data_IF_144612938058
#
_entry.id   IF_144612938058
#
_cell.length_a   1.000
_cell.length_b   1.000
_cell.length_c   1.000
_cell.angle_alpha   90.00
_cell.angle_beta   90.00
_cell.angle_gamma   90.00
#
_symmetry.space_group_name_H-M   'P 1'
#
loop_
_entity.id
_entity.type
_entity.pdbx_description
1 polymer ?
#
# COMPACT_ATOMS: atom_id res chain seq x y z
N UNK A 1 -15.62 0.05 3.85
CA UNK A 1 -14.88 -1.34 4.27
C UNK A 1 -14.34 -1.50 2.48
N UNK A 2 -13.11 -2.03 2.11
CA UNK A 2 -12.67 -2.24 0.78
C UNK A 2 -12.27 -3.50 0.79
N UNK A 3 -12.83 -4.31 0.22
CA UNK A 3 -12.02 -6.11 0.09
C UNK A 3 -11.01 -5.62 -1.07
N UNK A 4 -10.06 -6.24 -1.20
CA UNK A 4 -9.40 -6.33 -2.31
C UNK A 4 -9.93 -7.44 -3.17
N UNK A 5 -10.34 -7.35 -4.35
CA UNK A 5 -10.70 -8.30 -5.16
C UNK A 5 -9.44 -8.84 -5.85
N UNK A 6 -9.72 -10.22 -6.03
CA UNK A 6 -8.67 -10.88 -7.02
C UNK A 6 -8.96 -10.63 -8.63
N UNK A 7 -7.91 -10.13 -8.72
CA UNK A 7 -8.30 -9.58 -10.63
C UNK A 7 -7.81 -10.58 -11.45
N UNK A 8 -8.56 -11.37 -12.39
CA UNK A 8 -8.13 -12.54 -13.23
C UNK A 8 -8.23 -11.66 -14.79
N UNK A 9 -7.67 -12.14 -15.13
CA UNK A 9 -7.39 -11.95 -16.87
C UNK A 9 -8.26 -12.54 -17.68
N UNK A 10 -8.88 -12.70 -18.52
CA UNK A 10 -9.83 -13.99 -19.06
C UNK A 10 -9.48 -13.85 -20.70
N UNK A 11 -8.38 -14.24 -21.60
CA UNK A 11 -8.07 -14.25 -22.69
C UNK A 11 -9.30 -15.23 -23.45
N UNK A 12 -10.14 -14.75 -24.38
CA UNK A 12 -10.92 -15.93 -24.85
C UNK A 12 -10.14 -16.47 -26.45
N UNK A 13 -9.56 -16.15 -26.57
CA UNK A 13 -8.64 -16.40 -27.95
C UNK A 13 -8.37 -18.18 -27.70
N UNK A 14 -8.30 -18.69 -26.86
CA UNK A 14 -8.12 -20.28 -26.72
C UNK A 14 -6.62 -20.66 -26.46
N UNK A 15 -5.63 -19.79 -27.02
CA UNK A 15 -3.94 -19.20 -27.23
C UNK A 15 -3.84 -18.94 -25.71
N UNK A 16 -4.02 -18.39 -25.02
CA UNK A 16 -4.14 -17.49 -23.55
C UNK A 16 -4.07 -18.65 -22.79
N UNK A 17 -3.08 -18.21 -21.77
CA UNK A 17 -3.21 -19.25 -20.61
C UNK A 17 -4.38 -18.25 -19.62
N UNK A 18 -5.36 -19.09 -18.75
CA UNK A 18 -6.18 -18.22 -17.75
C UNK A 18 -5.08 -18.02 -16.45
N UNK A 19 -5.11 -16.58 -16.33
CA UNK A 19 -4.48 -16.17 -15.30
C UNK A 19 -4.87 -15.37 -14.52
N UNK A 20 -4.50 -15.56 -13.12
CA UNK A 20 -5.38 -14.87 -11.69
C UNK A 20 -4.08 -14.36 -10.73
N UNK A 21 -3.65 -13.35 -9.92
CA UNK A 21 -3.22 -12.97 -9.14
C UNK A 21 -4.08 -11.97 -8.20
N UNK A 22 -2.81 -12.75 -6.96
CA UNK A 22 -3.70 -11.86 -5.42
C UNK A 22 -2.32 -10.80 -5.23
N UNK A 23 -2.64 -9.77 -5.15
CA UNK A 23 -1.86 -8.58 -4.68
C UNK A 23 -2.79 -7.65 -4.07
N UNK A 24 -1.95 -6.78 -3.09
CA UNK A 24 -2.53 -5.61 -2.24
C UNK A 24 -2.84 -4.55 -2.43
N UNK A 25 -2.50 -4.18 -4.14
CA UNK A 25 -2.81 -3.06 -4.97
C UNK A 25 -3.95 -2.84 -5.50
N UNK A 26 -4.87 -2.23 -5.39
CA UNK A 26 -5.91 -2.00 -6.12
C UNK A 26 -5.73 -1.64 -7.49
N UNK A 27 -6.53 -2.23 -8.12
CA UNK A 27 -5.92 -1.66 -9.56
C UNK A 27 -7.13 -0.91 -9.90
N UNK A 28 -6.61 0.86 -10.17
CA UNK A 28 -7.82 1.55 -10.85
C UNK A 28 -7.80 2.03 -12.03
N UNK A 29 -6.26 1.94 -12.21
CA UNK A 29 -6.22 2.06 -14.23
C UNK A 29 -4.38 1.46 -14.35
N UNK A 30 -3.97 1.40 -15.41
CA UNK A 30 -3.26 0.56 -16.13
C UNK A 30 -2.17 0.67 -15.26
N UNK A 31 -1.37 2.00 -14.65
CA UNK A 31 -0.28 1.76 -14.08
C UNK A 31 -0.22 1.32 -12.65
N UNK A 32 -1.84 1.02 -11.88
CA UNK A 32 -2.05 0.53 -11.13
C UNK A 32 -1.83 -1.21 -10.84
N UNK A 33 -2.11 -1.35 -12.08
CA UNK A 33 -2.59 -2.91 -12.54
C UNK A 33 -0.89 -3.45 -13.16
N UNK A 34 0.31 -2.47 -13.42
CA UNK A 34 1.28 -2.77 -13.48
C UNK A 34 1.89 -3.44 -12.20
N UNK A 35 1.70 -2.29 -10.91
CA UNK A 35 2.10 -1.86 -10.00
C UNK A 35 1.60 -3.34 -8.94
N UNK A 36 0.30 -4.00 -9.66
CA UNK A 36 -0.73 -5.21 -9.02
C UNK A 36 0.46 -6.22 -9.35
N UNK A 37 0.58 -6.24 -10.87
CA UNK A 37 1.58 -7.63 -10.91
C UNK A 37 2.76 -8.03 -10.04
N UNK A 38 3.58 -6.33 -10.48
CA UNK A 38 4.91 -6.62 -10.04
C UNK A 38 5.05 -6.86 -8.19
N UNK A 39 3.68 -6.64 -7.86
CA UNK A 39 3.78 -7.02 -6.32
C UNK A 39 2.84 -8.05 -5.40
N UNK A 40 2.45 -8.97 -6.75
CA UNK A 40 2.09 -9.80 -6.24
C UNK A 40 2.22 -11.10 -5.62
N UNK A 41 1.47 -11.56 -4.97
CA UNK A 41 1.89 -12.67 -3.40
C UNK A 41 1.76 -13.88 -3.84
N UNK A 42 1.01 -14.16 -4.62
CA UNK A 42 0.74 -15.06 -5.97
C UNK A 42 0.04 -14.98 -6.95
N UNK A 43 0.49 -15.65 -8.08
CA UNK A 43 0.42 -15.25 -9.74
C UNK A 43 -0.10 -17.13 -9.70
N UNK A 44 -1.09 -16.94 -10.72
CA UNK A 44 -1.12 -18.48 -11.30
C UNK A 44 -1.33 -18.17 -12.71
N UNK A 45 -0.97 -18.70 -13.87
CA UNK A 45 -1.22 -19.43 -15.30
C UNK A 45 -1.59 -20.57 -15.43
N UNK A 46 -2.90 -20.92 -15.88
CA UNK A 46 -3.73 -22.16 -16.23
C UNK A 46 -3.98 -22.31 -17.69
N UNK A 47 -2.76 -23.30 -18.09
CA UNK A 47 -2.59 -23.45 -19.41
C UNK A 47 -4.21 -24.54 -19.87
N UNK A 48 -4.86 -24.30 -21.03
CA UNK A 48 -5.45 -25.17 -21.64
C UNK A 48 -5.09 -26.66 -21.47
N UNK A 49 -4.87 -27.38 -21.03
CA UNK A 49 -4.17 -29.04 -21.12
C UNK A 49 -4.48 -29.86 -19.70
N UNK A 50 -4.37 -31.34 -20.29
CA UNK A 50 -4.59 -32.28 -19.53
C UNK A 50 -4.25 -31.58 -17.44
N UNK A 51 -3.27 -30.88 -17.09
CA UNK A 51 -2.81 -30.82 -16.37
C UNK A 51 -4.11 -29.70 -15.30
N UNK A 52 -4.97 -29.05 -16.40
CA UNK A 52 -5.82 -27.90 -15.50
C UNK A 52 -6.18 -28.40 -14.02
N UNK A 53 -6.56 -29.15 -14.10
CA UNK A 53 -7.41 -29.74 -12.71
C UNK A 53 -6.51 -29.49 -11.76
N UNK A 54 -5.37 -29.71 -12.04
CA UNK A 54 -4.28 -29.49 -10.64
C UNK A 54 -4.08 -28.41 -10.01
N UNK A 55 -3.65 -27.89 -11.72
CA UNK A 55 -3.52 -26.13 -11.56
C UNK A 55 -4.40 -25.47 -10.71
N UNK A 56 -5.84 -25.83 -11.40
CA UNK A 56 -7.82 -25.42 -10.71
C UNK A 56 -6.77 -25.69 -9.33
N UNK A 57 -6.61 -26.71 -8.69
CA UNK A 57 -6.75 -27.22 -7.33
C UNK A 57 -6.05 -26.08 -6.18
N UNK A 58 -4.73 -25.88 -7.09
CA UNK A 58 -3.54 -25.36 -6.88
C UNK A 58 -3.77 -23.58 -6.23
N UNK A 59 -4.51 -23.18 -7.21
CA UNK A 59 -5.15 -21.72 -7.14
C UNK A 59 -6.04 -21.64 -6.36
N UNK A 60 -7.02 -22.50 -6.20
CA UNK A 60 -7.90 -22.21 -4.39
C UNK A 60 -7.27 -22.47 -4.06
N UNK A 61 -6.22 -23.35 -3.71
CA UNK A 61 -5.99 -23.40 -2.20
C UNK A 61 -5.15 -21.91 -1.95
N UNK A 62 -4.20 -21.59 -2.69
CA UNK A 62 -4.03 -19.91 -2.80
C UNK A 62 -4.86 -19.11 -2.51
N UNK A 63 -6.11 -18.98 -3.09
CA UNK A 63 -6.85 -18.40 -2.74
C UNK A 63 -7.58 -18.13 -1.30
N UNK A 64 -7.86 -19.69 -1.00
CA UNK A 64 -8.02 -19.59 0.69
C UNK A 64 -7.35 -19.08 1.51
N UNK A 65 -5.67 -19.19 1.07
CA UNK A 65 -4.72 -18.64 1.97
C UNK A 65 -5.02 -17.20 2.08
N UNK A 66 -5.09 -16.46 0.60
CA UNK A 66 -5.59 -15.20 0.67
C UNK A 66 -6.67 -14.31 1.30
N UNK A 67 -7.75 -15.37 1.18
CA UNK A 67 -9.08 -14.86 1.79
C UNK A 67 -8.55 -14.62 3.59
N UNK A 68 -7.80 -15.78 3.97
CA UNK A 68 -7.51 -16.14 5.15
C UNK A 68 -6.48 -14.61 5.87
N UNK A 69 -5.15 -14.27 5.02
CA UNK A 69 -4.72 -13.25 5.03
C UNK A 69 -6.12 -11.69 4.93
N UNK A 70 -6.34 -11.60 4.37
CA UNK A 70 -7.27 -10.67 4.47
C UNK A 70 -8.38 -10.00 5.34
N UNK A 71 -8.48 -11.34 6.06
CA UNK A 71 -9.75 -11.64 7.24
C UNK A 71 -8.67 -10.75 8.40
N UNK A 72 -7.46 -11.40 8.43
CA UNK A 72 -6.35 -11.33 9.67
C UNK A 72 -5.97 -9.31 9.45
N UNK A 73 -6.40 -9.20 8.43
CA UNK A 73 -5.56 -7.68 7.73
C UNK A 73 -7.17 -6.91 8.30
N UNK A 74 -8.40 -7.03 8.12
CA UNK A 74 -9.28 -6.64 8.34
C UNK A 74 -9.77 -6.20 9.79
N UNK A 75 -9.65 -7.38 10.32
CA UNK A 75 -9.82 -7.44 11.89
C UNK A 75 -8.58 -6.74 12.36
N UNK A 76 -7.38 -6.77 12.38
CA UNK A 76 -6.23 -5.42 12.28
C UNK A 76 -6.54 -3.83 12.46
N UNK A 77 -6.61 -4.21 11.05
CA UNK A 77 -7.62 -2.77 10.69
C UNK A 77 -8.74 -2.15 11.42
N UNK A 78 -9.80 -3.10 11.72
CA UNK A 78 -10.60 -2.70 12.65
C UNK A 78 -10.59 -2.11 13.88
N UNK A 79 -9.28 -2.98 14.65
CA UNK A 79 -8.55 -2.46 15.90
C UNK A 79 -8.16 -0.72 15.90
N UNK A 80 -7.33 -0.62 14.80
CA UNK A 80 -7.08 0.92 14.73
C UNK A 80 -8.06 1.79 14.48
N UNK A 81 -9.05 1.66 13.34
CA UNK A 81 -10.33 2.06 13.72
C UNK A 81 -10.65 2.78 14.57
N UNK A 82 -10.73 1.32 15.86
CA UNK A 82 -11.65 1.60 16.76
C UNK A 82 -10.92 2.75 17.96
N UNK A 83 -9.24 2.32 17.56
CA UNK A 83 -8.34 3.20 18.44
C UNK A 83 -8.17 4.93 18.33
N UNK A 84 -8.75 5.67 19.15
CA UNK A 84 -8.89 7.03 18.98
C UNK A 84 -7.44 7.49 18.73
N UNK A 85 -7.09 8.23 17.97
CA UNK A 85 -5.22 9.10 17.95
C UNK A 85 -6.06 11.27 17.33
N UNK A 86 -5.13 11.29 19.01
CA UNK A 86 -4.98 12.97 18.66
C UNK A 86 -3.95 13.24 17.74
N UNK A 87 -3.89 14.80 17.52
CA UNK A 87 -3.03 15.48 16.91
C UNK A 87 -2.02 15.58 17.37
N UNK A 88 -1.22 15.05 18.74
CA UNK A 88 0.28 15.27 19.54
C UNK A 88 0.25 14.09 19.86
N UNK A 89 -0.64 12.82 19.48
CA UNK A 89 -0.09 11.41 19.05
C UNK A 89 0.31 10.95 17.97
N UNK A 90 -0.07 12.02 16.64
CA UNK A 90 -0.15 11.62 15.08
C UNK A 90 0.93 12.75 15.26
N UNK A 91 1.85 13.69 15.36
CA UNK A 91 2.79 14.13 15.28
C UNK A 91 4.19 13.47 16.28
N UNK A 92 3.48 12.91 17.27
CA UNK A 92 4.66 12.14 17.61
C UNK A 92 5.19 10.36 16.77
N UNK A 93 4.28 10.00 16.35
CA UNK A 93 4.16 8.93 15.47
C UNK A 93 4.90 9.48 14.45
N UNK A 94 4.51 10.19 13.59
CA UNK A 94 5.23 10.24 11.76
C UNK A 94 6.81 10.76 12.47
N UNK A 95 6.82 11.88 13.24
CA UNK A 95 8.63 11.81 13.95
C UNK A 95 9.10 10.61 14.13
N UNK A 96 8.56 9.71 14.87
CA UNK A 96 9.03 8.30 15.19
C UNK A 96 9.73 7.25 14.14
N UNK A 97 8.52 7.35 13.15
CA UNK A 97 8.19 7.03 11.66
C UNK A 97 9.41 7.27 10.93
N UNK A 98 9.81 8.51 11.02
CA UNK A 98 10.49 8.93 10.18
C UNK A 98 11.92 8.93 10.75
N UNK A 99 12.29 9.15 12.14
CA UNK A 99 13.65 8.85 12.82
C UNK A 99 14.23 10.56 12.85
N UNK A 100 13.19 11.04 12.93
CA UNK A 100 13.06 12.99 12.57
C UNK A 100 14.60 12.84 14.02
N UNK A 101 14.20 12.71 15.22
CA UNK A 101 14.94 12.69 16.52
C UNK A 101 16.30 12.06 16.18
N UNK A 102 16.73 10.55 15.66
CA UNK A 102 17.89 10.37 15.52
C UNK A 102 18.40 10.40 13.69
N UNK A 103 18.39 11.90 13.34
CA UNK A 103 18.67 12.04 12.19
C UNK A 103 20.70 12.05 12.34
N UNK A 104 21.28 11.95 11.63
CA UNK A 104 22.57 11.89 11.76
C UNK A 104 23.14 13.85 11.09
N UNK A 105 22.28 14.52 10.58
CA UNK A 105 22.77 15.69 10.59
C UNK A 105 21.56 16.45 10.66
N UNK A 106 21.78 17.84 10.80
CA UNK A 106 20.66 19.00 10.95
C UNK A 106 19.74 18.75 9.22
N UNK A 107 20.57 18.78 8.55
CA UNK A 107 20.24 19.08 7.02
C UNK A 107 18.90 17.61 6.91
N UNK A 108 19.69 16.61 7.12
CA UNK A 108 18.76 15.26 7.43
C UNK A 108 17.12 15.20 8.63
N UNK A 109 17.92 16.04 9.68
CA UNK A 109 16.69 16.01 10.41
C UNK A 109 15.22 16.96 9.85
N UNK A 110 15.56 18.61 9.20
CA UNK A 110 14.91 19.16 8.84
C UNK A 110 14.37 18.75 7.37
N UNK A 111 14.93 17.75 6.61
CA UNK A 111 13.92 17.31 5.50
C UNK A 111 13.15 15.93 5.95
N UNK A 112 13.58 15.09 6.98
CA UNK A 112 12.65 14.18 7.65
C UNK A 112 11.25 14.86 8.68
N UNK A 113 11.63 16.06 8.93
CA UNK A 113 10.63 17.09 9.73
C UNK A 113 9.81 17.49 8.51
N UNK A 114 10.16 17.91 7.41
CA UNK A 114 9.00 18.18 6.65
C UNK A 114 8.31 17.11 6.02
N UNK A 115 8.79 16.06 5.85
CA UNK A 115 8.06 14.78 4.95
C UNK A 115 7.21 14.55 6.98
N UNK A 116 7.49 14.37 7.94
CA UNK A 116 6.69 14.15 8.99
C UNK A 116 5.37 15.31 9.01
N UNK A 117 5.79 16.49 8.77
CA UNK A 117 4.48 17.44 8.77
C UNK A 117 3.82 17.67 7.61
N UNK A 118 4.04 16.82 6.55
CA UNK A 118 3.53 16.72 5.09
C UNK A 118 2.45 15.53 5.43
N UNK A 119 2.89 14.64 6.58
CA UNK A 119 2.01 13.36 6.90
C UNK A 119 0.90 13.56 7.97
N UNK A 120 1.41 14.68 9.06
CA UNK A 120 0.43 15.04 9.55
C UNK A 120 -0.74 16.53 9.13
N UNK A 121 0.01 17.49 7.83
CA UNK A 121 -0.99 17.46 7.04
C UNK A 121 -1.94 17.00 6.16
N UNK A 122 -1.92 16.15 5.66
CA UNK A 122 -3.19 15.05 5.10
C UNK A 122 -3.76 14.47 6.39
N UNK A 123 -3.28 13.67 7.42
CA UNK A 123 -3.96 13.42 8.30
C UNK A 123 -5.37 14.49 8.98
N UNK A 124 -4.48 15.70 9.05
CA UNK A 124 -6.13 17.02 9.29
C UNK A 124 -6.49 17.26 8.13
N UNK A 125 -6.38 17.60 6.54
CA UNK A 125 -6.92 18.03 5.92
C UNK A 125 -7.54 16.78 4.78
N UNK A 126 -6.63 15.94 4.63
CA UNK A 126 -7.10 15.25 3.25
C UNK A 126 -8.34 15.05 3.48
N UNK A 127 -9.06 14.90 2.02
CA UNK A 127 -10.59 15.03 2.06
C UNK A 127 -10.70 13.29 1.91
N UNK A 128 -9.80 12.43 1.78
CA UNK A 128 -10.08 11.02 1.13
C UNK A 128 -9.59 10.44 3.02
N UNK A 129 -9.16 11.08 4.30
CA UNK A 129 -9.34 10.78 5.62
C UNK A 129 -10.58 11.41 6.43
N UNK A 130 -11.14 11.96 6.24
CA UNK A 130 -12.13 13.02 6.96
C UNK A 130 -13.16 12.02 7.24
N UNK A 131 -13.78 11.00 6.47
CA UNK A 131 -14.21 10.07 7.03
C UNK A 131 -13.91 9.16 8.03
N UNK A 132 -12.65 8.95 8.57
CA UNK A 132 -12.08 8.03 9.26
C UNK A 132 -11.31 9.18 10.25
N UNK A 133 -11.49 10.56 10.18
CA UNK A 133 -10.48 11.00 11.49
C UNK A 133 -10.45 10.83 12.67
N UNK A 134 -9.51 11.18 12.98
CA UNK A 134 -9.29 10.93 15.06
C UNK A 134 -8.86 9.38 14.90
N UNK A 135 -8.08 8.60 14.06
CA UNK A 135 -8.49 6.94 14.51
C UNK A 135 -6.73 7.07 14.35
N UNK A 136 -6.45 5.45 14.34
CA UNK A 136 -5.09 5.19 14.29
C UNK A 136 -5.12 4.10 12.84
N UNK A 137 -6.07 4.08 12.55
CA UNK A 137 -6.38 3.93 10.94
C UNK A 137 -6.21 5.44 9.84
N UNK A 138 -6.62 6.58 10.50
CA UNK A 138 -6.41 7.78 9.20
C UNK A 138 -5.30 7.86 9.25
N UNK A 139 -4.28 7.29 10.40
CA UNK A 139 -2.65 7.68 10.68
C UNK A 139 -1.80 7.07 9.77
N UNK A 140 -2.19 5.52 9.41
CA UNK A 140 -1.86 5.21 8.69
C UNK A 140 -2.01 5.12 7.00
N UNK A 141 -3.61 5.81 6.92
CA UNK A 141 -3.86 5.98 5.63
C UNK A 141 -3.66 7.24 5.44
N UNK A 142 -2.86 8.61 6.23
CA UNK A 142 -2.11 9.32 5.92
C UNK A 142 -0.38 9.32 5.51
N UNK A 143 0.18 8.21 5.83
CA UNK A 143 1.10 7.91 5.69
C UNK A 143 1.16 7.08 4.04
N UNK A 144 0.23 6.18 3.97
CA UNK A 144 -0.10 5.79 2.51
C UNK A 144 0.05 6.66 1.38
N UNK A 145 -1.14 7.38 1.59
CA UNK A 145 -1.41 8.38 0.87
C UNK A 145 -0.15 9.37 0.27
N UNK A 146 0.45 9.72 1.62
CA UNK A 146 1.89 10.60 1.54
C UNK A 146 2.92 10.03 0.45
N UNK A 147 2.98 8.82 1.05
CA UNK A 147 3.90 7.54 0.46
C UNK A 147 3.62 7.48 -1.15
N UNK A 148 2.55 7.78 -1.86
CA UNK A 148 1.94 6.91 -2.72
C UNK A 148 2.09 8.26 -4.11
N UNK A 149 1.76 9.77 -3.26
CA UNK A 149 1.38 10.57 -4.16
C UNK A 149 1.74 12.07 -3.74
N UNK A 150 2.09 12.27 -2.34
CA UNK A 150 3.35 13.34 -2.44
C UNK A 150 4.97 13.15 -1.93
N UNK A 151 5.29 12.43 -2.03
CA UNK A 151 7.02 12.25 -1.62
C UNK A 151 7.60 13.09 -3.07
N UNK A 152 8.24 14.31 -2.81
CA UNK A 152 9.24 14.80 -3.85
C UNK A 152 10.08 13.86 -4.75
N UNK A 153 10.14 13.81 -5.88
CA UNK A 153 10.66 13.10 -7.20
C UNK A 153 11.79 14.27 -7.46
N UNK A 154 12.63 14.03 -7.07
CA UNK A 154 14.17 14.89 -7.59
C UNK A 154 14.10 15.04 -9.51
N UNK A 155 13.99 15.59 -9.72
CA UNK A 155 14.30 16.20 -11.40
C UNK A 155 13.01 15.74 -12.24
N UNK A 156 11.77 15.77 -11.95
CA UNK A 156 10.46 16.00 -12.29
C UNK A 156 10.38 17.37 -12.52
N UNK A 157 9.88 17.52 -13.84
CA UNK A 157 9.98 18.93 -14.50
C UNK A 157 8.61 19.26 -14.52
N UNK A 158 7.61 18.44 -14.54
CA UNK A 158 5.80 18.71 -14.84
C UNK A 158 5.16 17.74 -13.81
N UNK A 159 4.38 18.21 -13.08
CA UNK A 159 3.18 17.14 -12.12
C UNK A 159 3.21 15.42 -13.08
N UNK A 160 2.72 15.35 -14.43
CA UNK A 160 2.55 14.02 -15.03
C UNK A 160 4.02 13.57 -15.17
N UNK A 161 5.89 14.36 -14.99
CA UNK A 161 6.55 13.18 -15.16
C UNK A 161 6.72 12.64 -13.68
N UNK A 162 6.32 14.15 -12.63
CA UNK A 162 6.26 13.40 -11.09
C UNK A 162 5.31 12.45 -10.70
N UNK A 163 4.32 12.34 -11.15
CA UNK A 163 3.19 11.22 -11.31
C UNK A 163 3.48 9.45 -11.84
N UNK A 164 4.39 9.76 -13.15
CA UNK A 164 4.94 8.95 -13.85
C UNK A 164 6.12 8.12 -12.92
N UNK A 165 7.02 8.82 -12.44
CA UNK A 165 8.36 8.59 -11.28
C UNK A 165 7.51 8.09 -10.42
N UNK A 166 6.49 8.76 -9.71
CA UNK A 166 5.62 8.03 -7.91
C UNK A 166 5.52 6.31 -8.92
N UNK A 167 4.52 6.10 -9.50
CA UNK A 167 4.15 5.17 -10.15
C UNK A 167 5.26 3.69 -10.48
N UNK A 168 6.00 3.95 -11.27
CA UNK A 168 7.27 4.06 -11.65
C UNK A 168 8.03 3.42 -9.77
N UNK A 169 8.19 4.41 -8.97
CA UNK A 169 9.26 4.34 -8.19
C UNK A 169 7.58 3.20 -6.91
N UNK A 170 6.75 3.28 -6.82
CA UNK A 170 6.29 2.13 -6.35
C UNK A 170 6.14 0.51 -6.96
N UNK A 171 6.61 1.06 -8.22
CA UNK A 171 6.69 -0.65 -9.16
C UNK A 171 8.29 -1.75 -8.59
N UNK A 172 9.17 -0.40 -8.54
CA UNK A 172 11.06 -0.88 -8.68
C UNK A 172 11.09 -0.55 -7.25
N UNK A 173 10.62 0.01 -6.19
CA UNK A 173 11.05 0.25 -4.86
C UNK A 173 10.06 -0.47 -3.75
N UNK A 174 9.12 -1.35 -4.48
CA UNK A 174 7.68 -2.16 -3.59
C UNK A 174 8.52 -2.48 -2.10
N UNK A 175 9.54 -2.97 -2.31
CA UNK A 175 10.56 -3.14 -0.96
C UNK A 175 10.55 -2.35 0.34
N UNK A 176 11.12 -1.18 -0.70
CA UNK A 176 11.21 0.06 0.31
C UNK A 176 10.06 0.69 0.89
N UNK A 177 9.04 1.44 0.12
CA UNK A 177 7.94 1.78 0.55
C UNK A 177 6.91 0.69 0.96
N UNK A 178 7.14 -0.41 1.20
CA UNK A 178 6.36 -1.33 1.80
C UNK A 178 6.94 -1.76 2.88
N UNK A 179 8.24 -1.63 3.23
CA UNK A 179 8.92 -1.03 4.59
C UNK A 179 8.38 -0.49 5.35
N UNK A 180 8.01 0.22 4.87
CA UNK A 180 7.41 2.05 5.28
C UNK A 180 6.81 1.63 5.86
N UNK A 181 5.72 1.44 4.95
CA UNK A 181 3.81 1.08 5.38
C UNK A 181 3.98 -0.13 6.67
N UNK A 182 5.01 -1.24 6.22
CA UNK A 182 4.48 -2.19 7.00
C UNK A 182 5.35 -1.98 8.67
N UNK A 183 5.85 -1.07 8.79
CA UNK A 183 6.66 -0.05 9.86
C UNK A 183 5.69 0.92 10.51
N UNK A 184 4.95 1.44 10.01
CA UNK A 184 4.21 2.47 10.16
C UNK A 184 2.90 1.89 10.71
N UNK A 185 2.33 0.22 10.09
CA UNK A 185 1.21 -0.91 10.30
C UNK A 185 1.39 -1.31 12.25
N UNK A 186 2.58 -1.34 11.97
CA UNK A 186 3.29 -2.07 13.31
C UNK A 186 3.31 -1.01 14.49
N UNK A 187 3.97 -0.13 14.47
CA UNK A 187 4.03 1.38 15.23
C UNK A 187 2.59 1.50 15.79
N UNK A 188 1.62 1.59 14.69
CA UNK A 188 0.48 2.25 15.08
C UNK A 188 -0.18 1.02 15.94
N UNK A 189 0.08 -0.42 15.72
CA UNK A 189 -0.68 -1.10 16.73
C UNK A 189 0.24 -1.45 18.42
N UNK A 190 1.40 -0.90 18.26
CA UNK A 190 1.72 -0.78 19.72
C UNK A 190 1.63 0.67 20.05
N UNK A 191 1.60 1.26 19.21
CA UNK A 191 1.02 2.64 20.38
C UNK A 191 -0.10 2.74 21.31
#
# INVERSE_FOLDING_TARGET
MWAEAPSAKVDNDGLSAFGFLVTPVRIVCANTQRAAIGSAKASFAIRHTGGARASIQEARNALKLSWRYVEAFEAEAAQLYATPMDTEQMRRFANSLLEVDSAGSAATARHRRERANGIVKLWTSSPTITPIAGTRWAAYNAVTEYLDHYVPIRGARTAGDANTARALRTITNAAVSGSVKAQAFRLLQTL
#
